data_IF_106187319586
#
_entry.id   IF_106187319586
#
_cell.length_a   1.000
_cell.length_b   1.000
_cell.length_c   1.000
_cell.angle_alpha   90.00
_cell.angle_beta   90.00
_cell.angle_gamma   90.00
#
_symmetry.space_group_name_H-M   'P 1'
#
loop_
_entity.id
_entity.type
_entity.pdbx_description
1 polymer ?
#
# COMPACT_ATOMS: atom_id res chain seq x y z
N UNK A 1 25.41 -45.44 -5.89
CA UNK A 1 24.05 -46.08 -5.83
C UNK A 1 23.67 -45.86 -4.32
N UNK A 2 24.56 -46.32 -3.09
CA UNK A 2 23.93 -46.61 -1.70
C UNK A 2 24.07 -44.77 -1.15
N UNK A 3 24.63 -43.86 -1.64
CA UNK A 3 24.31 -42.47 -0.51
C UNK A 3 22.80 -41.50 -1.54
N UNK A 4 22.32 -42.19 -2.40
CA UNK A 4 20.94 -41.68 -2.58
C UNK A 4 20.33 -42.37 -1.97
N UNK A 5 20.27 -43.31 -1.54
CA UNK A 5 19.24 -44.89 -0.59
C UNK A 5 19.62 -43.87 0.83
N UNK A 6 20.02 -43.38 1.64
CA UNK A 6 20.10 -42.42 2.43
C UNK A 6 19.86 -41.20 2.70
N UNK A 7 19.74 -40.69 1.78
CA UNK A 7 19.08 -39.22 1.42
C UNK A 7 17.25 -39.46 1.39
N UNK A 8 17.05 -40.43 0.16
CA UNK A 8 15.42 -40.69 -0.18
C UNK A 8 15.24 -41.01 1.65
N UNK A 9 15.38 -41.99 2.43
CA UNK A 9 14.98 -42.24 3.85
C UNK A 9 14.92 -40.99 4.90
N UNK A 10 15.76 -39.92 5.13
CA UNK A 10 15.65 -38.82 5.70
C UNK A 10 14.64 -37.81 4.94
N UNK A 11 14.35 -38.03 3.58
CA UNK A 11 13.19 -36.68 3.38
C UNK A 11 11.71 -37.34 3.52
N UNK A 12 11.61 -38.92 4.33
CA UNK A 12 10.63 -39.08 4.55
C UNK A 12 9.93 -39.15 5.80
N UNK A 13 10.66 -38.46 6.83
CA UNK A 13 10.32 -38.49 8.26
C UNK A 13 9.78 -36.80 8.42
N UNK A 14 9.24 -35.89 7.77
CA UNK A 14 9.15 -34.57 7.82
C UNK A 14 7.69 -34.79 7.63
N UNK A 15 6.95 -35.60 7.33
CA UNK A 15 5.68 -35.11 6.12
C UNK A 15 4.74 -36.16 7.31
N UNK A 16 4.57 -36.71 8.33
CA UNK A 16 3.38 -37.27 9.03
C UNK A 16 3.27 -36.78 10.67
N UNK A 17 2.28 -35.96 11.09
CA UNK A 17 1.40 -35.67 12.07
C UNK A 17 0.31 -35.20 12.02
N UNK A 18 -0.63 -35.16 12.93
CA UNK A 18 -2.28 -35.85 12.71
C UNK A 18 -2.89 -34.72 12.48
N UNK A 19 -4.13 -34.67 11.88
CA UNK A 19 -5.60 -34.17 12.07
C UNK A 19 -6.27 -34.62 12.77
N UNK A 20 -6.50 -34.37 13.82
CA UNK A 20 -7.64 -34.99 14.57
C UNK A 20 -8.75 -33.57 15.81
N UNK A 21 -9.64 -33.62 15.53
CA UNK A 21 -10.66 -32.36 15.95
C UNK A 21 -10.83 -32.57 17.22
N UNK A 22 -12.04 -31.84 16.88
CA UNK A 22 -13.50 -31.60 17.40
C UNK A 22 -13.22 -30.78 19.21
N UNK A 23 -14.18 -30.18 19.46
CA UNK A 23 -15.15 -29.38 19.98
C UNK A 23 -14.83 -28.71 22.08
N UNK A 24 -15.32 -27.49 21.80
CA UNK A 24 -15.06 -27.43 23.02
C UNK A 24 -15.55 -25.94 23.48
N UNK A 25 -17.09 -25.46 23.34
CA UNK A 25 -17.60 -24.22 23.70
C UNK A 25 -18.01 -23.38 24.59
N UNK A 26 -17.67 -22.34 25.05
CA UNK A 26 -17.99 -21.51 25.74
C UNK A 26 -17.76 -20.26 25.24
N UNK A 27 -18.55 -19.61 24.86
CA UNK A 27 -19.64 -18.40 25.42
C UNK A 27 -19.23 -17.75 26.61
N UNK A 28 -19.26 -16.04 25.68
CA UNK A 28 -19.85 -14.93 26.76
C UNK A 28 -19.04 -13.39 25.93
N UNK A 29 -19.89 -13.16 24.99
CA UNK A 29 -20.74 -12.40 25.28
C UNK A 29 -20.57 -10.74 25.67
N UNK A 30 -20.93 -9.83 24.49
CA UNK A 30 -20.58 -8.25 25.31
C UNK A 30 -19.88 -7.52 25.60
N UNK A 31 -19.37 -6.26 24.98
CA UNK A 31 -20.59 -5.39 24.34
C UNK A 31 -19.53 -4.00 23.65
N UNK A 32 -20.26 -3.46 22.81
CA UNK A 32 -20.12 -2.16 21.82
C UNK A 32 -19.12 -1.86 20.58
N UNK A 33 -18.52 -1.30 19.68
CA UNK A 33 -19.54 -0.90 19.41
C UNK A 33 -18.83 -0.44 18.03
N UNK A 34 -19.17 -0.91 16.75
CA UNK A 34 -18.87 0.72 15.85
C UNK A 34 -19.40 0.30 14.24
N UNK A 35 -21.05 0.39 14.32
CA UNK A 35 -21.42 0.78 13.25
C UNK A 35 -21.05 0.60 11.78
N UNK A 36 -21.84 0.08 10.84
CA UNK A 36 -22.19 -0.56 10.06
C UNK A 36 -22.33 0.61 8.72
N UNK A 37 -21.76 0.85 7.81
CA UNK A 37 -22.55 1.44 6.64
C UNK A 37 -22.38 0.75 5.31
N UNK A 38 -23.75 -0.34 5.27
CA UNK A 38 -23.65 -0.74 4.27
C UNK A 38 -24.31 0.23 3.27
N UNK A 39 -24.24 0.19 2.02
CA UNK A 39 -24.42 1.48 1.10
C UNK A 39 -25.22 0.54 0.15
N UNK A 40 -26.89 1.45 0.51
CA UNK A 40 -27.96 1.22 0.32
C UNK A 40 -27.97 1.90 -1.02
N UNK A 41 -28.24 1.12 -2.18
CA UNK A 41 -28.41 1.31 -3.74
C UNK A 41 -29.64 1.69 -3.59
N UNK A 42 -30.05 3.32 -3.73
CA UNK A 42 -31.43 3.70 -3.80
C UNK A 42 -31.80 3.36 -5.19
N UNK A 43 -33.19 2.84 -4.82
CA UNK A 43 -34.05 2.49 -6.03
C UNK A 43 -34.49 3.58 -6.85
N UNK A 44 -34.68 4.56 -7.40
CA UNK A 44 -35.91 5.12 -7.87
C UNK A 44 -37.01 4.41 -8.30
N UNK A 45 -38.46 4.48 -7.77
CA UNK A 45 -39.52 3.96 -8.40
C UNK A 45 -40.67 5.30 -7.74
N UNK A 46 -41.78 5.37 -8.08
CA UNK A 46 -42.65 5.86 -7.49
C UNK A 46 -42.37 7.69 -7.52
N UNK A 47 -43.65 8.09 -8.66
CA UNK A 47 -45.22 8.20 -8.40
C UNK A 47 -45.79 9.06 -9.55
N UNK A 48 -46.27 8.38 -10.63
CA UNK A 48 -47.24 9.10 -11.03
C UNK A 48 -47.96 9.59 -10.84
N UNK A 49 -47.91 11.09 -10.44
CA UNK A 49 -48.91 12.22 -10.58
C UNK A 49 -49.80 12.89 -11.13
N UNK A 50 -51.42 11.67 -11.59
CA UNK A 50 -52.57 12.22 -12.35
C UNK A 50 -52.71 13.48 -11.44
N UNK A 51 -52.70 14.89 -12.15
CA UNK A 51 -53.41 15.88 -11.95
C UNK A 51 -54.19 15.95 -12.45
N UNK A 52 -55.98 15.71 -11.99
CA UNK A 52 -57.01 15.62 -12.97
C UNK A 52 -57.43 17.73 -12.61
N UNK A 53 -56.98 18.12 -13.39
CA UNK A 53 -57.58 19.68 -13.17
C UNK A 53 -59.05 19.98 -14.59
N UNK A 54 -59.97 19.87 -14.00
CA UNK A 54 -60.95 20.45 -14.40
C UNK A 54 -61.38 21.51 -14.01
N UNK A 55 -61.51 22.21 -14.82
CA UNK A 55 -62.36 24.01 -15.40
C UNK A 55 -62.76 24.25 -16.78
N UNK A 56 -64.15 24.24 -17.36
CA UNK A 56 -64.83 24.76 -18.37
C UNK A 56 -64.47 26.18 -18.55
N UNK A 57 -63.98 26.52 -19.61
CA UNK A 57 -64.57 27.60 -20.31
C UNK A 57 -64.52 27.53 -22.12
N UNK A 58 -65.37 27.50 -22.79
CA UNK A 58 -65.27 27.41 -23.83
C UNK A 58 -65.50 29.15 -24.36
N UNK A 59 -65.01 28.72 -25.62
CA UNK A 59 -66.23 28.71 -26.51
C UNK A 59 -65.28 28.26 -28.26
N UNK A 60 -66.33 27.25 -28.81
CA UNK A 60 -66.46 27.18 -30.07
C UNK A 60 -65.85 28.04 -31.17
N UNK A 61 -64.97 27.82 -32.10
CA UNK A 61 -65.16 28.10 -33.29
C UNK A 61 -66.34 27.26 -33.82
N UNK A 62 -67.10 28.54 -34.10
CA UNK A 62 -67.77 28.68 -35.53
C UNK A 62 -67.10 29.93 -36.25
N UNK A 63 -67.12 29.67 -37.59
CA UNK A 63 -67.15 29.83 -38.17
C UNK A 63 -66.74 29.48 -39.84
N UNK A 64 -67.37 28.29 -40.84
CA UNK A 64 -66.99 27.99 -41.96
C UNK A 64 -66.93 29.50 -42.85
N UNK A 65 -65.61 29.79 -43.14
CA UNK A 65 -65.78 30.72 -44.51
C UNK A 65 -65.99 30.02 -45.57
N UNK A 66 -66.51 29.70 -46.42
CA UNK A 66 -66.22 29.41 -48.10
C UNK A 66 -65.30 29.90 -48.47
N UNK A 67 -64.22 29.02 -48.53
CA UNK A 67 -63.15 29.50 -49.52
C UNK A 67 -63.74 29.29 -51.34
N UNK A 68 -63.83 30.23 -51.93
CA UNK A 68 -64.58 30.20 -53.06
C UNK A 68 -63.34 30.00 -53.62
N UNK A 69 -63.41 29.75 -54.65
CA UNK A 69 -62.10 28.46 -55.51
C UNK A 69 -61.66 29.64 -56.05
N UNK A 70 -60.05 30.16 -55.90
CA UNK A 70 -59.39 31.01 -56.76
C UNK A 70 -59.55 31.08 -58.09
N UNK A 71 -60.48 31.91 -58.91
CA UNK A 71 -60.26 32.23 -60.08
C UNK A 71 -59.27 32.21 -60.88
N UNK A 72 -58.88 31.38 -61.47
CA UNK A 72 -57.47 31.49 -62.14
C UNK A 72 -58.05 32.05 -63.09
N UNK A 73 -56.86 33.37 -63.37
CA UNK A 73 -56.83 34.37 -64.62
C UNK A 73 -56.50 33.73 -65.68
N UNK A 74 -56.76 33.70 -66.48
CA UNK A 74 -56.14 32.60 -67.84
C UNK A 74 -54.56 33.45 -68.18
N UNK A 75 -53.85 32.36 -68.36
CA UNK A 75 -52.94 32.34 -69.79
C UNK A 75 -51.63 33.27 -69.10
N UNK A 76 -50.94 32.98 -68.08
CA UNK A 76 -49.53 33.52 -68.24
C UNK A 76 -48.85 32.21 -68.03
N UNK A 77 -47.91 31.57 -68.78
CA UNK A 77 -47.44 29.97 -68.99
C UNK A 77 -47.10 29.78 -67.62
N UNK A 78 -47.23 28.94 -66.75
CA UNK A 78 -47.21 28.61 -65.67
C UNK A 78 -45.94 27.70 -66.30
N UNK A 79 -44.38 27.91 -65.73
CA UNK A 79 -43.57 27.27 -66.49
C UNK A 79 -42.94 26.42 -65.22
N UNK A 80 -43.63 24.99 -65.74
CA UNK A 80 -42.89 24.02 -64.84
C UNK A 80 -41.95 23.91 -64.05
N UNK A 81 -41.02 24.14 -65.30
CA UNK A 81 -39.59 24.11 -65.10
C UNK A 81 -38.96 25.49 -64.10
N UNK A 82 -39.79 26.36 -64.18
CA UNK A 82 -39.44 27.58 -63.34
C UNK A 82 -40.01 27.36 -61.30
N UNK A 83 -41.18 25.96 -61.64
CA UNK A 83 -42.12 25.50 -60.37
C UNK A 83 -40.49 24.71 -59.73
N UNK A 84 -40.19 23.71 -60.83
CA UNK A 84 -39.22 22.55 -60.42
C UNK A 84 -38.41 23.65 -59.66
N UNK A 85 -37.30 24.34 -60.60
CA UNK A 85 -36.48 25.36 -60.25
C UNK A 85 -36.35 26.11 -58.59
N UNK A 86 -37.53 26.60 -58.72
CA UNK A 86 -37.92 27.16 -57.00
C UNK A 86 -37.84 26.34 -56.32
N UNK A 87 -38.71 25.00 -56.67
CA UNK A 87 -38.96 23.78 -55.44
C UNK A 87 -37.43 23.41 -54.51
N UNK A 88 -36.70 23.59 -56.16
CA UNK A 88 -35.11 22.75 -55.52
C UNK A 88 -34.11 23.87 -55.15
N UNK A 89 -34.52 25.19 -55.39
CA UNK A 89 -33.78 25.86 -54.34
C UNK A 89 -34.22 26.25 -53.06
N UNK A 90 -35.36 25.80 -52.43
CA UNK A 90 -36.37 26.65 -51.47
C UNK A 90 -36.42 24.61 -50.53
N UNK A 91 -35.62 23.72 -50.92
CA UNK A 91 -35.16 22.49 -50.79
C UNK A 91 -33.87 22.59 -50.28
N UNK A 92 -33.16 23.31 -50.86
CA UNK A 92 -31.73 23.50 -50.74
C UNK A 92 -31.17 24.27 -49.81
N UNK A 93 -31.91 25.35 -49.55
CA UNK A 93 -32.21 26.74 -48.89
C UNK A 93 -32.80 26.13 -47.43
N UNK A 94 -33.55 25.30 -47.26
CA UNK A 94 -34.25 24.60 -45.92
C UNK A 94 -33.13 23.46 -45.64
N UNK A 95 -32.23 22.59 -46.48
CA UNK A 95 -31.49 21.70 -45.79
C UNK A 95 -30.34 22.41 -45.38
N UNK A 96 -29.56 23.67 -46.27
CA UNK A 96 -28.78 24.02 -45.23
C UNK A 96 -29.06 24.82 -44.51
N UNK A 97 -30.37 25.40 -44.19
CA UNK A 97 -30.52 26.20 -42.71
C UNK A 97 -30.99 25.08 -41.43
N UNK A 98 -31.47 23.72 -42.22
CA UNK A 98 -31.19 22.74 -41.15
C UNK A 98 -29.98 21.90 -40.93
N UNK A 99 -28.99 22.46 -41.74
CA UNK A 99 -27.68 21.74 -41.05
C UNK A 99 -26.93 22.75 -40.56
N UNK A 100 -27.34 23.71 -40.56
CA UNK A 100 -26.38 25.05 -39.80
C UNK A 100 -27.25 25.30 -38.21
N UNK A 101 -28.65 24.65 -37.99
CA UNK A 101 -29.41 25.03 -37.10
C UNK A 101 -28.78 23.84 -36.19
N UNK A 102 -28.59 22.73 -36.86
CA UNK A 102 -28.29 21.48 -35.96
C UNK A 102 -26.57 21.39 -35.32
N UNK A 103 -26.03 22.30 -36.30
CA UNK A 103 -24.38 22.35 -35.67
C UNK A 103 -24.22 23.31 -34.48
N UNK A 104 -24.85 24.71 -34.82
CA UNK A 104 -25.51 25.98 -33.87
C UNK A 104 -25.71 25.12 -32.67
N UNK A 105 -26.69 24.67 -32.52
CA UNK A 105 -27.49 23.77 -31.33
C UNK A 105 -26.44 22.85 -30.88
N UNK A 106 -25.94 22.27 -31.62
CA UNK A 106 -24.78 21.19 -30.84
C UNK A 106 -23.79 21.48 -30.39
N UNK A 107 -23.07 22.13 -30.96
CA UNK A 107 -22.38 23.65 -30.00
C UNK A 107 -22.36 24.34 -28.89
N UNK A 108 -23.71 24.93 -28.97
CA UNK A 108 -24.12 25.02 -27.99
C UNK A 108 -24.07 24.64 -26.69
N UNK A 109 -25.02 22.90 -26.93
CA UNK A 109 -25.06 22.11 -25.78
C UNK A 109 -23.71 21.53 -25.46
N UNK A 110 -22.89 21.82 -26.33
CA UNK A 110 -21.45 21.02 -26.14
C UNK A 110 -20.80 22.06 -24.86
N UNK A 111 -20.85 23.37 -25.33
CA UNK A 111 -20.37 24.02 -24.74
C UNK A 111 -20.95 24.29 -23.12
N UNK A 112 -21.98 24.31 -23.15
CA UNK A 112 -23.19 24.11 -22.08
C UNK A 112 -22.07 23.19 -21.19
N UNK A 113 -22.57 21.98 -21.87
CA UNK A 113 -22.12 20.42 -21.09
C UNK A 113 -21.01 20.85 -20.47
N UNK A 114 -19.86 20.99 -21.38
CA UNK A 114 -18.12 21.26 -20.99
C UNK A 114 -18.19 22.11 -19.77
N UNK A 115 -18.97 23.70 -19.50
CA UNK A 115 -18.85 24.61 -18.89
C UNK A 115 -20.10 23.72 -17.38
N UNK A 116 -20.52 23.18 -17.78
CA UNK A 116 -21.00 22.56 -16.09
C UNK A 116 -20.14 21.31 -15.88
N UNK A 117 -19.38 20.44 -16.44
CA UNK A 117 -18.60 19.47 -16.29
C UNK A 117 -17.27 20.26 -15.30
N UNK A 118 -16.85 21.33 -16.17
CA UNK A 118 -15.61 22.07 -15.84
C UNK A 118 -16.02 22.56 -14.09
N UNK A 119 -17.58 22.91 -14.02
CA UNK A 119 -17.63 23.37 -12.82
C UNK A 119 -17.82 22.30 -11.85
N UNK A 120 -18.14 20.90 -12.12
CA UNK A 120 -18.37 20.09 -10.99
C UNK A 120 -16.97 19.66 -10.71
N UNK A 121 -15.90 18.74 -11.71
CA UNK A 121 -14.55 19.59 -11.08
C UNK A 121 -13.81 19.85 -10.64
N UNK A 122 -13.83 21.45 -10.98
CA UNK A 122 -13.94 22.32 -9.58
C UNK A 122 -14.20 22.34 -8.20
N UNK A 123 -15.34 22.21 -8.12
CA UNK A 123 -15.79 21.38 -7.08
C UNK A 123 -15.48 20.45 -6.15
N UNK A 124 -15.16 19.45 -7.05
CA UNK A 124 -14.97 18.25 -6.70
C UNK A 124 -13.05 18.60 -5.93
N UNK A 125 -12.17 19.43 -6.96
CA UNK A 125 -10.95 19.44 -6.52
C UNK A 125 -10.86 20.56 -5.57
N UNK A 126 -11.80 21.28 -5.41
CA UNK A 126 -11.74 21.81 -4.51
C UNK A 126 -12.25 21.03 -2.86
N UNK A 127 -13.14 20.26 -2.71
CA UNK A 127 -13.19 19.22 -1.84
C UNK A 127 -12.16 18.28 -1.40
N UNK A 128 -11.53 17.90 -2.87
CA UNK A 128 -10.49 17.38 -2.61
C UNK A 128 -9.39 18.18 -1.57
N UNK A 129 -8.89 19.21 -2.21
CA UNK A 129 -8.04 20.21 -1.65
C UNK A 129 -8.54 20.39 0.16
N UNK A 130 -9.51 20.70 0.13
CA UNK A 130 -10.01 20.32 1.73
C UNK A 130 -10.00 19.65 2.54
N UNK A 131 -10.08 18.24 2.15
CA UNK A 131 -9.87 17.03 2.72
C UNK A 131 -8.05 16.66 2.91
N UNK A 132 -7.47 16.83 1.74
CA UNK A 132 -5.93 17.01 1.94
C UNK A 132 -5.29 18.12 3.03
N UNK A 133 -5.89 19.48 2.74
CA UNK A 133 -5.37 20.28 4.05
C UNK A 133 -6.01 20.00 5.45
N UNK A 134 -6.66 19.02 5.50
CA UNK A 134 -7.46 18.63 7.03
C UNK A 134 -6.77 17.33 7.49
N UNK A 135 -6.41 16.90 6.69
CA UNK A 135 -5.29 15.42 6.79
C UNK A 135 -4.16 15.90 7.06
N UNK A 136 -3.34 16.99 6.41
CA UNK A 136 -2.09 17.62 6.35
C UNK A 136 -2.15 18.31 8.09
N UNK A 137 -3.10 18.98 8.28
CA UNK A 137 -2.81 19.83 9.60
C UNK A 137 -3.03 18.45 10.48
N UNK A 138 -3.99 17.56 10.33
CA UNK A 138 -4.16 16.67 11.85
C UNK A 138 -2.89 15.91 11.43
N UNK A 139 -2.21 15.12 10.69
CA UNK A 139 -0.90 14.90 10.69
C UNK A 139 -0.03 15.38 11.28
N UNK A 140 -0.18 16.88 10.84
CA UNK A 140 0.84 18.32 12.27
C UNK A 140 1.29 18.01 13.44
N UNK A 141 -0.52 17.76 13.83
CA UNK A 141 -0.72 18.19 15.02
C UNK A 141 -0.15 16.70 15.65
N UNK A 142 -0.58 15.45 15.29
CA UNK A 142 -0.35 14.37 16.02
C UNK A 142 1.64 14.00 15.89
N UNK A 143 2.46 14.66 14.90
CA UNK A 143 3.44 14.49 14.78
C UNK A 143 4.36 15.77 15.75
N UNK A 144 3.49 16.42 15.93
CA UNK A 144 3.72 17.75 16.91
C UNK A 144 3.55 16.99 18.38
N UNK A 145 2.87 16.13 18.82
CA UNK A 145 2.62 15.51 20.00
C UNK A 145 3.00 14.33 20.12
N UNK A 146 3.27 13.70 18.98
CA UNK A 146 4.75 13.02 19.02
C UNK A 146 5.89 13.18 19.02
N UNK A 147 6.44 14.24 18.75
CA UNK A 147 7.76 14.88 18.72
C UNK A 147 8.02 15.10 20.36
N UNK A 148 6.97 15.60 20.98
CA UNK A 148 7.30 16.25 22.07
C UNK A 148 6.96 15.23 23.46
N UNK A 149 6.41 14.20 23.11
CA UNK A 149 6.42 13.12 23.86
C UNK A 149 7.84 12.52 23.80
N UNK A 150 8.42 12.11 22.18
CA UNK A 150 9.55 11.82 22.39
C UNK A 150 10.53 12.34 22.87
N UNK A 151 10.55 13.63 22.72
CA UNK A 151 11.50 14.49 23.69
C UNK A 151 11.67 14.67 25.41
N UNK A 152 9.85 14.02 25.25
CA UNK A 152 9.92 13.79 27.23
C UNK A 152 10.61 12.00 27.52
N UNK A 153 10.54 11.90 26.54
CA UNK A 153 10.85 10.11 27.17
C UNK A 153 12.38 10.38 26.61
N UNK A 154 13.33 11.27 26.19
CA UNK A 154 14.93 11.38 25.58
C UNK A 154 15.28 12.16 27.10
N UNK A 155 14.26 13.13 27.41
CA UNK A 155 15.03 14.05 28.78
C UNK A 155 14.72 12.85 29.88
N UNK A 156 13.45 11.92 30.30
CA UNK A 156 13.68 11.04 31.13
C UNK A 156 14.62 9.91 31.06
N UNK A 157 14.91 9.55 30.01
CA UNK A 157 16.02 8.89 29.89
C UNK A 157 17.08 9.18 30.22
N UNK A 158 17.41 10.59 29.66
CA UNK A 158 18.55 11.30 30.17
C UNK A 158 18.91 11.22 31.91
N UNK A 159 18.05 11.47 32.49
CA UNK A 159 17.67 11.67 33.88
C UNK A 159 17.81 10.06 34.62
N UNK A 160 16.90 9.84 33.75
CA UNK A 160 17.49 7.60 34.52
C UNK A 160 18.89 7.42 34.41
N UNK A 161 19.23 7.68 33.13
CA UNK A 161 20.76 7.45 32.82
C UNK A 161 21.74 7.85 33.84
N UNK A 162 21.68 8.70 34.54
CA UNK A 162 22.40 10.45 35.17
C UNK A 162 22.56 9.39 36.47
N UNK A 163 20.80 9.33 36.87
CA UNK A 163 20.68 8.79 38.01
C UNK A 163 21.64 7.07 38.55
N UNK A 164 21.12 6.57 37.10
CA UNK A 164 22.11 5.01 37.56
C UNK A 164 23.38 5.33 37.62
N UNK A 165 24.25 6.35 37.06
CA UNK A 165 25.18 6.42 36.75
C UNK A 165 25.48 7.30 38.48
N UNK A 166 24.84 7.94 39.48
CA UNK A 166 25.19 8.49 40.42
C UNK A 166 24.78 7.01 40.91
N UNK A 167 23.88 6.81 41.03
CA UNK A 167 23.87 5.61 42.34
C UNK A 167 25.04 4.46 42.15
N UNK A 168 25.17 3.86 40.20
CA UNK A 168 26.38 3.02 40.35
C UNK A 168 27.57 3.59 41.10
N UNK A 169 27.94 4.87 40.89
CA UNK A 169 29.54 5.96 41.52
C UNK A 169 29.47 5.62 42.98
N UNK A 170 28.00 5.74 43.79
CA UNK A 170 27.82 6.01 45.02
C UNK A 170 28.39 4.50 45.62
N UNK A 171 27.30 3.75 44.77
CA UNK A 171 27.78 1.87 45.23
C UNK A 171 28.96 1.70 44.76
N UNK A 172 29.39 2.18 43.66
CA UNK A 172 31.21 1.72 43.67
C UNK A 172 31.89 2.24 44.45
N UNK A 173 31.55 3.46 45.33
CA UNK A 173 32.73 4.00 46.28
C UNK A 173 32.26 3.80 47.36
N UNK A 174 31.12 2.54 47.55
CA UNK A 174 31.10 1.81 48.69
C UNK A 174 31.82 0.36 48.37
N UNK A 175 31.61 0.18 46.91
CA UNK A 175 31.84 -1.32 46.89
C UNK A 175 33.33 -1.50 46.16
N UNK A 176 34.36 -0.59 46.48
CA UNK A 176 35.42 -0.20 46.16
C UNK A 176 36.16 -1.58 47.09
N UNK A 177 35.79 -1.97 48.37
CA UNK A 177 36.24 -3.40 49.01
C UNK A 177 35.50 -4.28 48.86
N UNK A 178 34.74 -5.12 47.70
CA UNK A 178 34.13 -5.96 48.02
C UNK A 178 33.52 -6.33 46.57
N UNK A 179 33.45 -6.04 45.31
CA UNK A 179 33.12 -6.10 44.49
C UNK A 179 33.65 -6.23 42.78
N UNK A 180 34.93 -7.27 42.64
CA UNK A 180 35.36 -7.07 41.06
C UNK A 180 34.76 -8.38 40.51
N UNK A 181 33.70 -8.61 40.26
CA UNK A 181 32.17 -9.38 40.33
C UNK A 181 31.35 -9.11 39.01
N UNK A 182 30.48 -8.08 38.84
CA UNK A 182 28.95 -7.36 38.30
C UNK A 182 29.64 -6.71 37.41
N UNK A 183 30.07 -6.92 36.53
CA UNK A 183 29.90 -6.51 34.66
C UNK A 183 28.45 -6.48 34.42
N UNK A 184 27.74 -5.66 34.66
CA UNK A 184 26.15 -5.24 34.38
C UNK A 184 26.05 -5.08 33.03
N UNK A 185 25.25 -5.56 32.34
CA UNK A 185 24.77 -5.98 31.29
C UNK A 185 23.62 -4.66 30.53
N UNK A 186 24.58 -3.36 31.04
CA UNK A 186 23.12 -2.04 30.94
C UNK A 186 23.67 -1.10 29.79
N UNK A 187 24.51 -1.38 28.67
CA UNK A 187 24.95 -0.53 27.34
C UNK A 187 23.92 -0.01 26.57
N UNK A 188 22.61 -0.36 27.05
CA UNK A 188 21.30 0.07 26.26
C UNK A 188 21.37 1.90 25.98
N UNK A 189 22.13 2.51 25.90
CA UNK A 189 22.04 4.09 25.69
C UNK A 189 21.24 3.83 23.78
N UNK A 190 20.10 4.32 23.57
CA UNK A 190 19.76 4.53 22.59
C UNK A 190 19.67 3.34 21.83
N UNK A 191 18.16 2.55 21.34
CA UNK A 191 17.54 1.89 20.53
C UNK A 191 18.24 1.47 19.14
N UNK A 192 19.08 1.36 19.77
CA UNK A 192 20.21 0.76 18.48
C UNK A 192 19.44 -0.20 17.99
N UNK A 193 19.16 -0.03 16.36
CA UNK A 193 18.57 -1.39 15.77
C UNK A 193 19.12 -2.78 15.92
N UNK A 194 17.85 -3.44 16.59
CA UNK A 194 17.91 -4.39 16.71
C UNK A 194 19.11 -5.46 15.72
N UNK A 195 20.02 -6.24 15.83
CA UNK A 195 20.61 -7.61 14.64
C UNK A 195 19.56 -7.75 13.91
N UNK A 196 18.11 -8.01 14.75
CA UNK A 196 17.19 -9.02 13.69
C UNK A 196 16.54 -7.79 12.94
N UNK A 197 16.43 -6.30 13.25
CA UNK A 197 15.96 -5.31 12.53
C UNK A 197 16.99 -4.86 11.13
N UNK A 198 18.31 -5.01 11.73
CA UNK A 198 19.20 -4.65 10.43
C UNK A 198 19.21 -5.86 9.43
N UNK A 199 18.90 -7.17 9.93
CA UNK A 199 19.25 -8.05 8.78
C UNK A 199 17.97 -8.51 8.24
N UNK A 200 16.67 -7.60 8.49
CA UNK A 200 15.30 -7.81 8.05
C UNK A 200 15.80 -6.91 7.27
N UNK A 201 16.01 -5.96 7.56
CA UNK A 201 16.44 -4.28 6.68
C UNK A 201 16.96 -4.95 5.19
N UNK A 202 18.36 -5.21 5.52
CA UNK A 202 19.11 -5.52 4.87
C UNK A 202 18.54 -7.04 3.51
N UNK A 203 17.68 -8.15 4.08
CA UNK A 203 16.90 -9.10 2.94
C UNK A 203 15.80 -8.13 2.09
N UNK A 204 15.59 -7.03 2.90
CA UNK A 204 14.84 -6.22 1.89
C UNK A 204 15.18 -5.67 1.10
N UNK A 205 16.00 -4.81 1.13
CA UNK A 205 16.99 -4.15 0.39
C UNK A 205 17.71 -5.29 -0.45
N UNK A 206 18.03 -6.51 -0.31
CA UNK A 206 18.38 -7.35 -1.41
C UNK A 206 17.35 -8.05 -2.21
N UNK A 207 15.98 -7.96 -1.54
CA UNK A 207 14.60 -8.42 -2.58
C UNK A 207 14.36 -7.64 -3.67
N UNK A 208 14.47 -8.16 -4.99
CA UNK A 208 14.03 -7.65 -6.14
C UNK A 208 12.35 -7.65 -6.35
N UNK A 209 11.38 -6.87 -6.22
CA UNK A 209 10.05 -6.97 -6.52
C UNK A 209 9.84 -7.75 -7.80
N UNK A 210 9.17 -9.08 -8.19
CA UNK A 210 8.95 -9.09 -9.39
C UNK A 210 7.94 -9.20 -9.69
N UNK A 211 7.94 -8.37 -11.15
CA UNK A 211 6.62 -8.57 -11.84
C UNK A 211 6.85 -9.48 -12.71
N UNK A 212 5.49 -10.17 -12.79
CA UNK A 212 5.60 -11.40 -14.00
C UNK A 212 4.01 -11.38 -14.47
N UNK A 213 3.20 -10.85 -14.70
CA UNK A 213 1.95 -11.02 -14.86
C UNK A 213 1.62 -9.89 -15.80
N UNK A 214 2.65 -9.49 -16.57
CA UNK A 214 2.41 -9.07 -18.38
C UNK A 214 3.86 -9.10 -19.10
N UNK A 215 4.05 -10.30 -18.42
CA UNK A 215 5.55 -10.88 -19.48
C UNK A 215 4.85 -12.00 -20.54
N UNK A 216 5.21 -12.42 -21.73
CA UNK A 216 4.92 -13.21 -22.89
C UNK A 216 6.08 -14.50 -22.28
N UNK A 217 5.77 -15.75 -23.19
CA UNK A 217 6.47 -17.09 -22.93
C UNK A 217 7.78 -17.04 -22.56
N UNK A 218 8.14 -16.40 -23.78
CA UNK A 218 9.89 -15.90 -24.13
C UNK A 218 10.73 -15.66 -22.78
N UNK A 219 10.10 -14.43 -22.52
CA UNK A 219 10.53 -13.50 -21.48
C UNK A 219 10.34 -14.17 -19.86
N UNK A 220 9.65 -15.25 -19.73
CA UNK A 220 9.51 -15.44 -18.91
C UNK A 220 10.16 -16.86 -18.65
N UNK A 221 10.51 -17.59 -19.35
CA UNK A 221 11.88 -18.05 -19.27
C UNK A 221 13.03 -17.68 -19.10
N UNK A 222 13.48 -16.40 -19.83
CA UNK A 222 14.84 -15.76 -19.60
C UNK A 222 14.93 -15.36 -18.10
N UNK A 223 13.36 -15.02 -17.66
CA UNK A 223 13.46 -14.31 -16.58
C UNK A 223 14.10 -15.16 -15.33
N UNK A 224 13.22 -16.81 -15.72
CA UNK A 224 13.47 -17.71 -14.77
C UNK A 224 15.02 -18.47 -14.96
N UNK A 225 15.55 -18.03 -16.44
CA UNK A 225 16.83 -18.60 -16.09
C UNK A 225 18.01 -17.20 -15.30
N UNK A 226 17.29 -16.15 -15.67
CA UNK A 226 17.87 -15.26 -14.50
C UNK A 226 18.23 -15.27 -13.09
N UNK A 227 16.89 -15.97 -12.82
CA UNK A 227 16.40 -15.78 -11.18
C UNK A 227 17.11 -17.18 -11.06
N UNK A 228 17.48 -18.14 -11.59
CA UNK A 228 18.09 -19.59 -11.47
C UNK A 228 19.60 -19.31 -10.86
N UNK A 229 20.26 -18.17 -12.30
CA UNK A 229 21.37 -17.99 -11.91
C UNK A 229 21.84 -17.12 -10.33
N UNK A 230 20.39 -16.59 -10.11
CA UNK A 230 20.70 -15.59 -9.43
C UNK A 230 20.94 -16.49 -8.02
N UNK A 231 19.69 -17.38 -7.81
CA UNK A 231 20.01 -18.50 -6.95
C UNK A 231 21.24 -19.63 -6.42
N UNK A 232 21.52 -19.63 -7.95
CA UNK A 232 23.11 -20.44 -7.60
C UNK A 232 23.97 -19.83 -7.03
N UNK A 233 24.42 -18.24 -7.65
CA UNK A 233 25.40 -17.86 -6.97
C UNK A 233 25.14 -17.12 -5.14
N UNK A 234 23.91 -17.27 -4.91
CA UNK A 234 23.67 -17.30 -3.64
C UNK A 234 24.20 -18.81 -2.50
N UNK A 235 23.78 -19.48 -3.39
CA UNK A 235 23.84 -20.44 -2.79
C UNK A 235 25.86 -20.97 -2.87
N UNK A 236 25.92 -20.87 -3.43
CA UNK A 236 28.02 -20.82 -3.97
C UNK A 236 28.74 -19.79 -2.80
N UNK A 237 28.13 -18.70 -2.70
CA UNK A 237 28.36 -17.69 -1.59
C UNK A 237 27.94 -18.05 -0.15
N UNK A 238 27.24 -18.56 -0.11
CA UNK A 238 26.88 -20.02 1.48
C UNK A 238 27.67 -20.89 1.26
N UNK A 239 28.08 -21.81 0.59
CA UNK A 239 29.19 -22.60 0.57
C UNK A 239 30.16 -22.22 1.73
N UNK A 240 30.84 -21.31 0.45
CA UNK A 240 32.31 -20.47 1.06
C UNK A 240 32.04 -19.67 2.17
N UNK A 241 31.34 -19.70 2.40
CA UNK A 241 31.15 -18.48 4.10
C UNK A 241 30.95 -19.89 5.02
N UNK A 242 30.30 -20.97 4.74
CA UNK A 242 30.15 -22.39 5.48
C UNK A 242 31.61 -22.61 5.94
N UNK A 243 32.54 -22.73 4.63
CA UNK A 243 33.51 -23.63 4.76
C UNK A 243 34.57 -22.57 5.35
N UNK A 244 34.62 -21.27 5.38
CA UNK A 244 35.69 -20.41 6.06
C UNK A 244 35.44 -19.86 7.57
N UNK A 245 33.72 -20.34 7.62
CA UNK A 245 33.45 -20.76 9.12
C UNK A 245 33.89 -21.63 9.91
N UNK A 246 33.95 -23.03 9.53
CA UNK A 246 34.27 -24.11 9.61
C UNK A 246 36.03 -24.00 10.02
N UNK A 247 36.79 -23.75 9.21
CA UNK A 247 37.90 -22.73 9.55
C UNK A 247 38.33 -22.27 10.07
N UNK A 248 37.73 -20.83 10.58
CA UNK A 248 37.35 -20.50 11.75
C UNK A 248 37.43 -21.08 13.09
N UNK A 249 36.79 -21.84 13.05
CA UNK A 249 35.95 -22.27 14.13
C UNK A 249 37.50 -22.94 14.60
N UNK A 250 38.43 -24.01 13.53
CA UNK A 250 39.46 -24.53 14.10
C UNK A 250 40.70 -23.71 14.83
N UNK A 251 40.50 -22.76 13.74
CA UNK A 251 41.83 -22.11 14.11
C UNK A 251 41.35 -21.19 15.74
N UNK A 252 40.33 -20.90 15.86
CA UNK A 252 40.02 -20.38 17.09
C UNK A 252 40.08 -21.68 18.46
N UNK A 253 39.48 -22.75 17.62
CA UNK A 253 39.93 -23.80 18.99
C UNK A 253 41.20 -24.41 19.00
N UNK A 254 42.40 -23.84 18.49
CA UNK A 254 43.90 -24.13 18.81
C UNK A 254 44.65 -22.90 18.89
N UNK A 255 44.04 -21.77 18.55
CA UNK A 255 44.61 -20.30 19.58
C UNK A 255 44.12 -20.32 20.95
N UNK A 256 43.19 -21.14 21.39
CA UNK A 256 42.47 -21.42 22.70
C UNK A 256 43.60 -22.18 23.48
N UNK A 257 43.79 -23.51 22.71
CA UNK A 257 44.83 -24.54 23.28
C UNK A 257 46.13 -24.01 23.64
N UNK A 258 46.59 -23.00 22.69
CA UNK A 258 47.58 -21.91 22.99
C UNK A 258 48.07 -21.09 23.90
N UNK A 259 46.67 -20.49 23.71
CA UNK A 259 46.42 -19.72 25.20
C UNK A 259 46.48 -20.24 26.52
N UNK A 260 45.94 -21.49 26.74
CA UNK A 260 45.92 -22.16 27.75
C UNK A 260 47.18 -22.86 28.03
N UNK A 261 48.31 -23.39 26.87
CA UNK A 261 49.59 -23.80 27.74
C UNK A 261 50.38 -22.72 27.38
N UNK A 262 50.55 -21.15 26.98
CA UNK A 262 51.31 -20.22 27.41
C UNK A 262 50.78 -19.67 29.10
N UNK A 263 49.41 -20.17 29.55
CA UNK A 263 48.67 -19.67 31.13
C UNK A 263 49.55 -20.50 31.48
N UNK A 264 49.48 -21.75 31.31
CA UNK A 264 49.94 -22.66 32.12
C UNK A 264 51.14 -23.03 32.73
N UNK A 265 51.80 -22.78 31.36
CA UNK A 265 53.94 -22.45 31.43
C UNK A 265 54.18 -21.14 32.40
N UNK A 266 53.02 -20.03 32.47
CA UNK A 266 53.21 -18.79 33.26
C UNK A 266 53.11 -18.94 35.01
N UNK A 267 52.45 -19.70 34.85
CA UNK A 267 52.37 -20.46 36.42
C UNK A 267 53.12 -21.91 37.19
N UNK A 268 53.78 -22.50 36.66
CA UNK A 268 54.37 -23.74 37.33
C UNK A 268 56.13 -23.13 38.20
N UNK A 269 55.80 -21.92 37.96
CA UNK A 269 57.58 -21.33 37.81
C UNK A 269 57.81 -20.72 39.31
N UNK A 270 56.84 -20.69 40.62
CA UNK A 270 56.90 -20.09 41.79
C UNK A 270 56.00 -21.03 43.07
N UNK A 271 56.67 -21.84 43.55
CA UNK A 271 56.20 -22.85 44.28
C UNK A 271 56.38 -23.98 44.94
N UNK A 272 57.42 -23.82 46.05
CA UNK A 272 57.34 -25.43 46.57
C UNK A 272 58.70 -26.22 46.21
N UNK A 273 59.87 -25.91 46.14
CA UNK A 273 60.84 -26.35 46.43
C UNK A 273 61.74 -25.88 47.14
N UNK A 274 61.69 -26.51 48.69
CA UNK A 274 61.79 -26.27 50.05
C UNK A 274 61.55 -26.77 51.04
N UNK A 275 62.24 -27.83 51.58
CA UNK A 275 62.16 -28.30 52.65
C UNK A 275 61.29 -29.72 52.75
N UNK A 276 62.53 -30.91 52.58
CA UNK A 276 62.69 -32.00 53.48
C UNK A 276 64.42 -32.85 52.80
N UNK A 277 64.57 -32.34 53.78
CA UNK A 277 66.18 -33.39 53.91
C UNK A 277 66.26 -33.65 55.46
N UNK A 278 66.14 -33.97 56.40
CA UNK A 278 66.35 -35.13 57.61
C UNK A 278 66.14 -36.29 57.29
#
# INVERSE_FOLDING_TARGET
MLDLFVKLKELKFISELPLSGSQGSSIITMSDAEEIDEVEEEQVQEEEAQEEVTDESKPKPKFMTNISAPKIPDGDKVDFDDIHRKRQEKDLSELQSLIEAHFIQRKKEEEELIALVNRIDKRRAERAEQQRVRAEREKERQARLAEEKERKELEEHRKKHDDDVKKKKALSNMSQHYSAGQKSDNRRGGKKQTEREKKKKILAERRKPLSVDHLNEDKLKEKANELWQWLMGLEAEKFDLSEKLKRQKYDINQLLARVQDHQSAKGRGKGKMGGRLR
#
